data_IF_533609266040
#
_entry.id   IF_533609266040
#
_cell.length_a   1.000
_cell.length_b   1.000
_cell.length_c   1.000
_cell.angle_alpha   90.00
_cell.angle_beta   90.00
_cell.angle_gamma   90.00
#
_symmetry.space_group_name_H-M   'P 1'
#
loop_
_entity.id
_entity.type
_entity.pdbx_description
1 polymer ?
#
# COMPACT_ATOMS: atom_id res chain seq x y z
N UNK A 1 30.94 -4.52 -6.59
CA UNK A 1 30.52 -5.37 -5.51
C UNK A 1 29.88 -4.96 -4.65
N UNK A 2 27.99 -5.31 -5.00
CA UNK A 2 26.94 -5.15 -3.91
C UNK A 2 25.97 -6.19 -4.31
N UNK A 3 26.69 -7.59 -3.53
CA UNK A 3 25.62 -8.64 -3.79
C UNK A 3 24.90 -8.39 -2.44
N UNK A 4 23.49 -8.51 -2.35
CA UNK A 4 22.85 -9.12 -1.40
C UNK A 4 21.95 -9.95 -1.82
N UNK A 5 22.78 -11.36 -1.67
CA UNK A 5 22.20 -12.57 -1.71
C UNK A 5 21.58 -12.79 -0.24
N UNK A 6 20.32 -13.47 -0.02
CA UNK A 6 19.71 -14.44 0.81
C UNK A 6 20.56 -14.57 2.09
N UNK A 7 21.30 -13.56 3.11
CA UNK A 7 22.08 -13.94 4.37
C UNK A 7 20.68 -13.48 5.75
N UNK A 8 19.71 -13.60 5.30
CA UNK A 8 18.60 -13.76 6.83
C UNK A 8 19.49 -14.42 8.02
N UNK A 9 20.67 -14.90 8.25
CA UNK A 9 20.99 -15.58 9.28
C UNK A 9 22.49 -15.43 9.40
N UNK A 10 23.31 -14.56 8.86
CA UNK A 10 24.84 -14.47 8.40
C UNK A 10 25.10 -13.34 9.35
N UNK A 11 24.45 -12.85 10.87
CA UNK A 11 25.45 -11.85 11.38
C UNK A 11 25.37 -10.17 11.02
N UNK A 12 24.32 -10.64 9.60
CA UNK A 12 23.66 -9.05 9.21
C UNK A 12 23.11 -8.62 10.14
N UNK A 13 22.42 -9.11 11.26
CA UNK A 13 21.27 -8.53 11.82
C UNK A 13 22.06 -7.31 12.90
N UNK A 14 23.49 -7.87 12.95
CA UNK A 14 23.71 -6.90 14.53
C UNK A 14 25.15 -5.50 13.52
N UNK A 15 24.86 -5.25 12.16
CA UNK A 15 25.19 -4.24 11.47
C UNK A 15 24.39 -3.20 11.67
N UNK A 16 25.66 -1.46 11.66
CA UNK A 16 24.57 -0.84 11.84
C UNK A 16 23.82 -0.10 11.05
N UNK A 17 23.93 -0.75 9.48
CA UNK A 17 23.18 -0.51 8.46
C UNK A 17 21.58 -1.27 8.51
N UNK A 18 22.20 -2.42 9.12
CA UNK A 18 20.37 -2.99 9.42
C UNK A 18 20.09 -2.36 10.86
N UNK A 19 20.53 -1.67 11.67
CA UNK A 19 19.89 -0.84 12.89
C UNK A 19 19.24 0.36 11.99
N UNK A 20 19.85 1.05 11.14
CA UNK A 20 18.87 1.89 10.18
C UNK A 20 18.09 1.99 9.37
N UNK A 21 18.07 0.82 8.76
CA UNK A 21 17.09 0.64 8.39
C UNK A 21 15.55 0.40 8.83
N UNK A 22 16.40 -0.61 10.19
CA UNK A 22 14.98 -0.56 11.31
C UNK A 22 14.12 0.33 11.76
N UNK A 23 15.07 1.44 11.76
CA UNK A 23 14.75 2.89 12.41
C UNK A 23 14.18 3.65 11.24
N UNK A 24 14.55 3.24 9.71
CA UNK A 24 13.87 4.15 8.52
C UNK A 24 12.48 3.73 8.75
N UNK A 25 12.27 1.95 8.57
CA UNK A 25 10.97 1.50 8.50
C UNK A 25 9.99 1.86 9.75
N UNK A 26 10.18 2.22 10.62
CA UNK A 26 9.27 2.72 12.02
C UNK A 26 9.19 4.27 11.52
N UNK A 27 10.39 4.91 10.82
CA UNK A 27 9.72 6.19 10.44
C UNK A 27 8.60 6.57 9.12
N UNK A 28 9.26 5.43 8.52
CA UNK A 28 8.13 5.56 7.81
C UNK A 28 6.91 5.25 7.51
N UNK A 29 6.97 4.22 8.60
CA UNK A 29 5.44 3.83 9.25
C UNK A 29 4.71 4.85 9.53
N UNK A 30 5.50 5.40 11.22
CA UNK A 30 4.82 6.55 11.22
C UNK A 30 4.47 7.84 10.44
N UNK A 31 5.37 8.26 9.65
CA UNK A 31 4.85 8.92 8.18
C UNK A 31 3.32 8.75 7.47
N UNK A 32 3.51 7.32 6.69
CA UNK A 32 2.24 6.90 6.27
C UNK A 32 1.09 6.84 7.55
N UNK A 33 1.33 6.39 8.94
CA UNK A 33 0.16 6.70 9.80
C UNK A 33 -0.26 8.37 9.68
N UNK A 34 0.70 9.04 10.40
CA UNK A 34 -0.09 10.65 10.05
C UNK A 34 -0.29 11.20 8.91
N UNK A 35 0.61 10.68 7.54
CA UNK A 35 -0.42 10.67 6.03
C UNK A 35 -1.52 11.05 5.77
N UNK A 36 -2.07 9.43 6.31
CA UNK A 36 -3.63 8.70 6.40
C UNK A 36 -4.02 9.55 7.13
N UNK A 37 -4.04 9.96 8.64
CA UNK A 37 -4.53 10.73 9.74
C UNK A 37 -4.78 11.82 8.81
N UNK A 38 -4.02 13.07 8.19
CA UNK A 38 -4.28 14.21 7.80
C UNK A 38 -5.55 13.68 6.39
N UNK A 39 -5.24 12.81 5.42
CA UNK A 39 -6.38 12.42 5.10
C UNK A 39 -7.80 12.19 5.30
N UNK A 40 -7.95 12.42 6.83
CA UNK A 40 -8.88 11.87 7.77
C UNK A 40 -9.76 10.30 7.92
N UNK A 41 -8.44 9.31 7.76
CA UNK A 41 -8.64 8.25 8.23
C UNK A 41 -8.09 7.98 9.80
N UNK A 42 -9.23 7.11 9.92
CA UNK A 42 -8.85 6.94 11.32
C UNK A 42 -8.17 5.42 11.51
N UNK A 43 -6.45 6.09 12.51
CA UNK A 43 -5.88 4.64 13.02
C UNK A 43 -6.12 4.46 14.16
N UNK A 44 -6.45 3.05 14.09
CA UNK A 44 -6.94 2.15 15.15
C UNK A 44 -6.04 2.30 16.46
N UNK A 45 -4.84 2.46 16.71
CA UNK A 45 -3.82 2.57 17.29
C UNK A 45 -3.86 4.50 18.04
N UNK A 46 -4.08 5.16 16.70
CA UNK A 46 -3.78 6.62 16.71
C UNK A 46 -1.95 6.79 16.35
N UNK A 47 -1.68 5.73 15.76
CA UNK A 47 -0.53 5.48 15.81
C UNK A 47 0.08 4.53 15.12
N UNK A 48 1.25 4.51 14.57
CA UNK A 48 2.33 2.84 15.06
C UNK A 48 3.71 3.12 15.53
N UNK A 49 3.56 2.29 16.58
CA UNK A 49 5.22 2.07 16.78
C UNK A 49 5.91 0.48 16.11
N UNK A 50 5.11 -0.21 15.25
CA UNK A 50 5.98 -0.90 14.59
C UNK A 50 6.07 -1.11 13.21
N UNK A 51 6.41 -2.10 11.89
CA UNK A 51 6.03 -1.63 10.92
C UNK A 51 5.29 -1.73 9.78
N UNK A 52 4.30 -1.91 10.96
CA UNK A 52 2.60 -2.18 10.54
C UNK A 52 1.53 -0.99 10.05
N UNK A 53 0.80 -0.67 9.95
CA UNK A 53 -0.03 0.72 10.24
C UNK A 53 -1.80 -0.03 9.85
N UNK A 54 -2.48 -0.12 11.15
CA UNK A 54 -4.11 -0.24 10.99
C UNK A 54 -5.35 0.78 10.62
N UNK A 55 -5.57 0.31 9.38
CA UNK A 55 -6.17 1.73 8.86
C UNK A 55 -7.89 1.23 8.97
N UNK A 56 -8.68 2.22 9.73
CA UNK A 56 -9.98 2.40 9.95
C UNK A 56 -10.85 2.84 8.98
N UNK A 57 -11.13 2.45 7.68
CA UNK A 57 -11.93 3.05 6.47
C UNK A 57 -13.31 2.87 6.42
N UNK A 58 -14.11 2.16 7.83
CA UNK A 58 -15.28 2.58 8.03
C UNK A 58 -15.69 3.77 8.36
N UNK A 59 -15.40 4.69 8.48
CA UNK A 59 -15.21 6.12 8.57
C UNK A 59 -15.99 6.83 7.48
N UNK A 60 -15.21 6.04 6.23
CA UNK A 60 -15.58 6.35 4.76
C UNK A 60 -17.36 5.69 3.97
N UNK A 61 -17.75 4.86 4.99
CA UNK A 61 -18.40 3.67 4.84
C UNK A 61 -18.43 2.70 3.85
N UNK A 62 -17.16 2.66 3.73
CA UNK A 62 -16.73 1.30 2.78
C UNK A 62 -16.13 -0.38 2.84
N UNK A 63 -16.63 -1.11 2.69
CA UNK A 63 -16.01 -2.36 3.30
C UNK A 63 -14.84 -2.76 2.36
N UNK A 64 -13.85 -3.45 3.40
CA UNK A 64 -12.39 -3.35 3.18
C UNK A 64 -11.91 -4.35 1.80
N UNK A 65 -13.13 -5.12 1.76
CA UNK A 65 -12.76 -6.18 0.43
C UNK A 65 -13.15 -5.08 -0.63
N UNK A 66 -13.85 -4.52 -0.77
CA UNK A 66 -14.00 -3.80 -1.94
C UNK A 66 -13.02 -2.88 -2.40
N UNK A 67 -12.58 -2.58 -1.04
CA UNK A 67 -11.13 -1.20 -1.17
C UNK A 67 -10.17 -2.14 -1.20
N UNK A 68 -9.59 -3.51 -1.07
CA UNK A 68 -8.63 -4.07 -1.08
C UNK A 68 -8.65 -4.63 -2.92
N UNK A 69 -9.95 -4.92 -3.33
CA UNK A 69 -9.94 -5.26 -4.42
C UNK A 69 -9.24 -4.48 -5.50
N UNK A 70 -10.00 -3.25 -5.49
CA UNK A 70 -9.64 -1.95 -5.91
C UNK A 70 -7.69 -1.13 -5.77
N UNK A 71 -7.50 -1.90 -4.60
CA UNK A 71 -5.84 -1.52 -4.32
C UNK A 71 -5.34 -2.58 -5.34
N UNK A 72 -5.62 -3.98 -5.31
CA UNK A 72 -5.27 -5.03 -6.21
C UNK A 72 -5.19 -4.68 -7.65
N UNK A 73 -6.10 -4.18 -7.98
CA UNK A 73 -6.15 -3.38 -9.44
C UNK A 73 -5.47 -2.82 -9.92
N UNK A 74 -5.03 -1.51 -9.00
CA UNK A 74 -4.04 -0.90 -9.19
C UNK A 74 -2.40 -1.22 -8.44
N UNK A 75 -2.03 -2.32 -8.43
CA UNK A 75 -0.88 -2.45 -8.06
C UNK A 75 -0.38 -2.58 -6.68
N UNK A 76 -1.64 -1.94 -5.91
CA UNK A 76 -0.81 -1.60 -4.27
C UNK A 76 -1.78 -2.86 -3.63
N UNK A 77 -0.25 -3.40 -2.83
CA UNK A 77 -0.61 -4.92 -2.11
C UNK A 77 -1.00 -4.19 -0.48
N UNK A 78 -2.32 -4.75 0.29
CA UNK A 78 -2.50 -4.59 1.65
C UNK A 78 -3.20 -5.49 1.86
N UNK A 79 -3.57 -5.80 3.55
CA UNK A 79 -4.05 -6.81 3.83
C UNK A 79 -5.22 -6.70 4.53
N UNK A 80 -5.53 -7.72 4.77
CA UNK A 80 -7.14 -7.77 5.51
C UNK A 80 -6.67 -7.51 7.10
N UNK A 81 -7.26 -6.98 8.09
CA UNK A 81 -6.82 -7.58 9.10
C UNK A 81 -8.62 -7.69 9.75
N UNK A 82 -8.33 -8.48 11.07
CA UNK A 82 -9.83 -9.26 11.89
C UNK A 82 -11.25 -8.27 11.55
N UNK A 83 -10.93 -7.12 11.99
CA UNK A 83 -12.00 -6.18 11.85
C UNK A 83 -12.21 -5.47 10.58
N UNK A 84 -13.89 -5.93 10.19
CA UNK A 84 -14.36 -5.61 8.42
C UNK A 84 -13.81 -4.77 8.06
N UNK A 85 -13.72 -3.71 8.74
CA UNK A 85 -13.58 -1.93 8.66
C UNK A 85 -12.64 -1.90 8.45
N UNK A 86 -10.97 -2.51 8.20
CA UNK A 86 -10.11 -2.32 8.85
C UNK A 86 -8.88 -3.08 7.75
N UNK A 87 -8.04 -2.43 7.57
CA UNK A 87 -6.83 -2.91 6.11
C UNK A 87 -5.65 -2.49 7.19
N UNK A 88 -4.80 -3.74 6.79
CA UNK A 88 -3.45 -3.37 7.04
C UNK A 88 -2.27 -2.88 5.75
N UNK A 89 -1.29 -2.32 6.52
CA UNK A 89 -0.39 -2.27 5.38
C UNK A 89 1.16 -1.94 6.54
N UNK A 90 2.25 -2.21 5.60
CA UNK A 90 3.31 -2.31 5.86
C UNK A 90 4.58 -1.63 4.99
N UNK A 91 5.44 -0.90 5.46
CA UNK A 91 6.46 0.24 5.42
C UNK A 91 7.94 -1.22 4.83
N UNK A 92 8.34 -2.19 5.78
CA UNK A 92 9.28 -3.21 5.25
C UNK A 92 9.47 -3.28 4.08
N UNK A 93 8.81 -3.53 2.84
CA UNK A 93 8.87 -4.27 1.42
C UNK A 93 9.16 -2.80 0.84
N UNK A 94 8.24 -1.39 0.85
CA UNK A 94 8.90 -0.27 0.10
C UNK A 94 10.39 0.44 1.02
N UNK A 95 10.55 -0.15 2.29
CA UNK A 95 11.55 0.79 3.00
C UNK A 95 13.03 -0.17 2.03
N UNK A 96 12.75 -1.55 1.87
CA UNK A 96 13.82 -2.45 1.68
C UNK A 96 14.37 -1.53 0.09
N UNK A 97 13.47 -1.21 -0.85
CA UNK A 97 13.57 -0.84 -1.91
C UNK A 97 14.40 0.78 -1.83
N UNK A 98 14.44 1.68 -0.83
CA UNK A 98 14.91 2.66 -0.79
C UNK A 98 14.17 3.77 -0.64
N UNK A 99 12.56 3.27 -0.18
CA UNK A 99 11.61 4.42 0.02
C UNK A 99 11.83 5.17 1.30
N UNK A 100 11.85 6.53 1.60
CA UNK A 100 11.86 7.36 2.78
C UNK A 100 10.28 7.93 2.95
N UNK A 101 10.32 8.53 3.80
CA UNK A 101 9.39 9.17 4.79
C UNK A 101 8.29 10.37 3.51
N UNK A 102 9.21 10.83 2.91
CA UNK A 102 8.52 11.76 1.81
C UNK A 102 7.42 10.76 1.08
N UNK A 103 8.41 9.92 0.30
CA UNK A 103 7.68 8.82 -0.66
C UNK A 103 6.66 8.41 0.34
N UNK A 104 6.18 8.07 1.49
CA UNK A 104 5.33 7.34 2.09
C UNK A 104 4.24 8.79 2.10
N UNK A 105 4.42 9.99 2.12
CA UNK A 105 3.09 10.82 2.25
C UNK A 105 2.55 10.41 0.52
N UNK A 106 3.65 10.53 -0.46
CA UNK A 106 2.87 10.14 -1.88
C UNK A 106 2.09 8.77 -2.10
N UNK A 107 2.42 8.09 -0.82
CA UNK A 107 1.85 6.77 -0.85
C UNK A 107 0.55 6.74 -0.26
N UNK A 108 0.26 7.68 0.71
CA UNK A 108 -0.82 7.74 1.73
C UNK A 108 -1.75 8.64 0.30
N UNK A 109 -1.64 8.86 -0.47
CA UNK A 109 -2.07 10.24 -1.47
C UNK A 109 -2.58 9.01 -2.37
N UNK A 110 -1.50 7.88 -3.10
CA UNK A 110 -2.42 6.85 -4.08
C UNK A 110 -3.61 5.61 -3.22
N UNK A 111 -3.04 6.03 -1.55
CA UNK A 111 -4.39 5.37 -1.12
C UNK A 111 -5.74 5.41 -0.86
N UNK A 112 -5.55 6.73 -0.83
CA UNK A 112 -7.10 7.51 -0.81
C UNK A 112 -7.66 7.77 -1.95
N UNK A 113 -6.74 8.00 -3.18
CA UNK A 113 -7.26 7.61 -4.75
C UNK A 113 -7.94 6.37 -4.88
N UNK A 114 -6.96 5.45 -4.61
CA UNK A 114 -8.08 3.95 -4.44
C UNK A 114 -8.97 3.92 -4.09
N UNK A 115 -9.46 4.14 -2.40
CA UNK A 115 -10.09 4.30 -1.72
C UNK A 115 -11.35 4.92 -2.28
N UNK A 116 -11.35 6.47 -2.79
CA UNK A 116 -12.42 7.29 -3.57
C UNK A 116 -12.69 6.28 -4.84
N UNK A 117 -11.97 5.85 -5.33
CA UNK A 117 -12.41 5.20 -6.76
C UNK A 117 -13.06 3.78 -6.29
N UNK A 118 -12.99 3.21 -5.48
CA UNK A 118 -13.45 2.19 -4.61
C UNK A 118 -15.49 2.58 -4.15
N UNK A 119 -15.41 3.85 -3.65
CA UNK A 119 -16.36 4.93 -3.11
C UNK A 119 -16.96 4.92 -4.56
N UNK A 120 -16.96 5.19 -5.68
CA UNK A 120 -17.65 6.03 -6.30
C UNK A 120 -18.35 4.48 -7.56
N UNK A 121 -17.32 3.69 -7.22
CA UNK A 121 -17.74 2.22 -8.00
C UNK A 121 -19.17 1.61 -6.99
N UNK A 122 -18.99 1.58 -5.62
CA UNK A 122 -20.19 1.08 -4.66
C UNK A 122 -21.61 1.96 -5.30
N UNK A 123 -20.69 3.32 -5.19
CA UNK A 123 -22.34 3.95 -5.51
C UNK A 123 -22.82 4.29 -6.74
N UNK A 124 -22.06 3.80 -8.10
CA UNK A 124 -22.79 3.33 -9.07
C UNK A 124 -23.07 2.16 -9.22
N UNK A 125 -23.56 0.98 -8.20
CA UNK A 125 -23.60 -0.26 -8.33
C UNK A 125 -24.53 -0.69 -6.68
N UNK A 126 -25.05 0.35 -5.86
CA UNK A 126 -25.84 -0.32 -5.22
C UNK A 126 -25.65 -0.93 -3.83
N UNK A 127 -26.39 -1.20 -2.45
CA UNK A 127 -25.85 -1.67 -1.03
C UNK A 127 -24.75 -2.99 -1.19
N UNK A 128 -25.43 -4.19 -2.66
CA UNK A 128 -24.62 -5.38 -2.15
C UNK A 128 -24.31 -5.48 -3.22
N UNK A 129 -22.46 -5.24 -3.13
CA UNK A 129 -22.00 -5.83 -4.32
C UNK A 129 -20.99 -7.13 -3.61
N UNK A 130 -21.48 -8.45 -4.37
CA UNK A 130 -20.83 -9.49 -4.22
C UNK A 130 -19.43 -9.23 -4.97
N UNK A 131 -18.60 -10.32 -4.15
CA UNK A 131 -17.12 -10.50 -4.32
C UNK A 131 -16.84 -10.63 -6.00
N UNK A 132 -18.05 -11.34 -6.47
CA UNK A 132 -17.93 -11.74 -8.08
C UNK A 132 -18.44 -10.45 -8.97
N UNK A 133 -19.60 -10.04 -8.34
CA UNK A 133 -20.03 -8.66 -8.87
C UNK A 133 -18.84 -7.30 -9.38
N UNK A 134 -18.42 -7.18 -8.07
CA UNK A 134 -16.93 -6.41 -7.92
C UNK A 134 -16.10 -6.76 -9.31
N UNK A 135 -15.62 -7.87 -8.91
CA UNK A 135 -14.38 -8.29 -10.64
C UNK A 135 -14.86 -8.40 -11.76
N UNK A 136 -16.54 -8.14 -11.98
CA UNK A 136 -17.04 -8.23 -13.28
C UNK A 136 -16.88 -6.81 -13.60
N UNK A 137 -17.25 -5.59 -12.72
CA UNK A 137 -17.82 -4.19 -12.46
C UNK A 137 -16.26 -3.56 -13.08
N UNK A 138 -15.21 -3.74 -12.50
CA UNK A 138 -14.12 -3.74 -12.81
C UNK A 138 -13.70 -4.22 -14.27
N UNK A 139 -14.11 -5.05 -14.69
CA UNK A 139 -13.86 -5.28 -16.01
C UNK A 139 -14.87 -5.10 -17.59
N UNK A 140 -15.95 -4.79 -17.02
CA UNK A 140 -17.09 -4.23 -18.06
C UNK A 140 -17.25 -2.97 -17.84
N UNK A 141 -16.97 -2.16 -16.88
CA UNK A 141 -17.30 -0.93 -16.74
C UNK A 141 -15.87 0.13 -17.34
N UNK A 142 -15.93 0.22 -18.65
CA UNK A 142 -14.51 0.74 -19.57
C UNK A 142 -14.30 1.86 -18.84
N UNK A 143 -15.04 3.35 -18.31
CA UNK A 143 -15.01 4.22 -17.72
C UNK A 143 -13.75 3.97 -16.14
N UNK A 144 -14.55 3.06 -15.34
CA UNK A 144 -13.42 2.64 -14.29
C UNK A 144 -12.74 2.06 -14.68
N UNK A 145 -12.22 1.25 -15.32
CA UNK A 145 -11.26 0.67 -16.21
C UNK A 145 -10.26 1.83 -16.62
N UNK A 146 -10.53 3.06 -17.34
CA UNK A 146 -9.47 3.66 -17.83
C UNK A 146 -9.32 4.38 -16.27
N UNK A 147 -9.77 4.77 -15.69
CA UNK A 147 -9.39 5.07 -14.64
C UNK A 147 -8.37 4.21 -13.33
N UNK A 148 -8.57 3.46 -13.51
CA UNK A 148 -7.67 1.94 -12.62
C UNK A 148 -6.37 1.74 -13.63
N UNK A 149 -6.59 2.11 -14.72
CA UNK A 149 -5.68 1.70 -15.70
C UNK A 149 -4.77 2.91 -15.40
N UNK A 150 -5.35 4.07 -15.29
CA UNK A 150 -4.50 5.79 -15.40
C UNK A 150 -4.14 5.69 -14.26
N UNK A 151 -4.49 4.91 -12.87
CA UNK A 151 -3.67 5.04 -11.30
C UNK A 151 -2.88 4.09 -11.48
N UNK A 152 -3.06 3.22 -11.93
CA UNK A 152 -1.98 1.93 -12.11
C UNK A 152 -0.86 2.26 -12.88
N UNK A 153 -1.22 2.86 -14.01
CA UNK A 153 0.06 3.46 -14.75
C UNK A 153 0.83 4.42 -13.78
N UNK A 154 0.87 5.72 -13.23
CA UNK A 154 1.14 6.33 -12.66
C UNK A 154 2.13 5.66 -11.62
N UNK A 155 1.35 4.68 -10.69
CA UNK A 155 1.70 3.83 -9.29
C UNK A 155 3.07 3.23 -9.90
N UNK A 156 3.08 2.93 -10.46
CA UNK A 156 4.34 1.97 -11.69
C UNK A 156 5.50 2.72 -12.03
N UNK A 157 5.20 3.69 -12.91
CA UNK A 157 5.52 4.47 -13.26
C UNK A 157 6.32 5.36 -11.83
N UNK A 158 5.89 5.78 -10.72
CA UNK A 158 6.39 6.03 -9.77
C UNK A 158 7.31 4.75 -9.16
N UNK A 159 7.19 3.66 -8.89
CA UNK A 159 7.19 2.42 -8.30
C UNK A 159 8.82 1.74 -9.11
N UNK A 160 8.85 2.49 -10.59
CA UNK A 160 9.81 2.22 -11.18
C UNK A 160 11.51 2.70 -11.16
N UNK A 161 10.83 3.99 -10.66
CA UNK A 161 12.12 5.01 -9.83
C UNK A 161 13.06 4.20 -8.66
N UNK A 162 12.87 3.12 -8.27
CA UNK A 162 13.22 2.39 -6.57
C UNK A 162 13.94 1.53 -7.53
N UNK A 163 14.94 0.81 -7.09
CA UNK A 163 15.25 -0.66 -7.21
C UNK A 163 14.50 -1.82 -6.98
N UNK A 164 14.23 -2.93 -8.08
CA UNK A 164 13.77 -4.31 -7.17
C UNK A 164 14.88 -4.92 -6.71
N UNK A 165 14.75 -4.99 -5.30
CA UNK A 165 15.55 -5.96 -4.23
C UNK A 165 15.12 -7.56 -4.83
N UNK A 166 16.44 -8.27 -5.18
CA UNK A 166 16.61 -8.99 -5.85
C UNK A 166 16.69 -9.73 -6.80
N UNK A 167 16.68 -8.66 -7.91
CA UNK A 167 16.77 -9.13 -9.58
C UNK A 167 18.45 -8.40 -9.71
N UNK A 168 19.14 -9.12 -9.80
CA UNK A 168 20.65 -9.08 -10.26
C UNK A 168 20.33 -9.30 -11.87
N UNK A 169 20.02 -7.80 -12.62
CA UNK A 169 20.25 -7.75 -13.62
C UNK A 169 21.69 -8.28 -13.88
N UNK A 170 22.36 -9.15 -14.24
CA UNK A 170 23.31 -9.42 -15.18
C UNK A 170 23.54 -8.11 -16.53
N UNK A 171 23.88 -7.39 -16.33
CA UNK A 171 25.02 -6.40 -17.41
C UNK A 171 26.12 -7.30 -17.81
N UNK A 172 26.14 -8.34 -18.50
CA UNK A 172 27.28 -8.48 -19.28
C UNK A 172 27.17 -7.56 -20.62
#
# INVERSE_FOLDING_TARGET
MYGIEANAFDGSANTPEYKNCQKQILKNARRLAKALEDLGYGIVTGGTDNHLVVVNIGTKGIDAQTVLKVMEAVCISAGRHTRPDTITMGSLALTSRGFIEEHFAMVADFIDQAVSLALKIRNSCGSVVDDALMTILLKKNKEVEKQIQALKGTILQYASKFPQVGNNEQKE
#
